data_IF_225587403750
#
_entry.id   IF_225587403750
#
_cell.length_a   1.000
_cell.length_b   1.000
_cell.length_c   1.000
_cell.angle_alpha   90.00
_cell.angle_beta   90.00
_cell.angle_gamma   90.00
#
_symmetry.space_group_name_H-M   'P 1'
#
loop_
_entity.id
_entity.type
_entity.pdbx_description
1 polymer ?
#
# COMPACT_ATOMS: atom_id res chain seq x y z
N UNK A 1 -16.53 2.30 -9.05
CA UNK A 1 -16.00 3.13 -10.49
C UNK A 1 -14.63 3.31 -9.81
N UNK A 2 -13.70 3.35 -11.15
CA UNK A 2 -12.36 4.06 -11.10
C UNK A 2 -11.95 5.50 -10.74
N UNK A 3 -11.73 5.74 -9.55
CA UNK A 3 -11.27 6.95 -9.02
C UNK A 3 -10.47 7.28 -9.77
N UNK A 4 -9.77 9.01 -10.28
CA UNK A 4 -8.91 9.90 -10.87
C UNK A 4 -7.72 9.22 -9.57
N UNK A 5 -6.67 9.51 -10.60
CA UNK A 5 -5.52 9.31 -10.18
C UNK A 5 -5.33 10.49 -9.20
N UNK A 6 -4.39 10.53 -8.26
CA UNK A 6 -3.92 11.41 -7.18
C UNK A 6 -2.33 11.42 -6.86
N UNK A 7 -1.89 12.89 -6.71
CA UNK A 7 -0.33 12.83 -6.90
C UNK A 7 -0.26 11.96 -5.44
N UNK A 8 1.10 11.17 -5.36
CA UNK A 8 1.83 10.10 -4.49
C UNK A 8 1.88 11.42 -3.44
N UNK A 9 2.69 12.33 -3.40
CA UNK A 9 2.78 12.86 -2.39
C UNK A 9 1.98 13.15 -1.06
N UNK A 10 0.60 13.44 -1.65
CA UNK A 10 -0.73 13.55 -1.13
C UNK A 10 -1.03 12.38 -0.36
N UNK A 11 -0.85 11.76 -0.45
CA UNK A 11 -1.10 9.87 -0.03
C UNK A 11 0.01 9.32 0.94
N UNK A 12 1.34 9.50 0.84
CA UNK A 12 2.29 9.64 1.32
C UNK A 12 2.14 10.94 2.76
N UNK A 13 1.51 11.86 2.38
CA UNK A 13 1.52 12.55 3.70
C UNK A 13 0.41 12.37 4.50
N UNK A 14 -0.80 12.12 3.56
CA UNK A 14 -1.89 11.24 4.77
C UNK A 14 -1.79 10.94 5.41
N UNK A 15 -1.02 9.04 5.04
CA UNK A 15 -0.35 8.44 5.70
C UNK A 15 0.55 8.24 6.83
N UNK A 16 1.19 9.47 6.52
CA UNK A 16 2.29 9.32 7.57
C UNK A 16 1.49 10.40 8.86
N UNK A 17 0.93 11.42 8.55
CA UNK A 17 -0.02 12.30 9.10
C UNK A 17 -0.95 11.67 10.00
N UNK A 18 -1.73 10.34 9.88
CA UNK A 18 -2.94 9.69 10.53
C UNK A 18 -2.96 8.53 10.99
N UNK A 19 -1.81 7.56 10.16
CA UNK A 19 -1.63 5.75 10.36
C UNK A 19 -0.40 5.67 10.84
N UNK A 20 1.01 6.27 10.19
CA UNK A 20 2.12 5.46 10.17
C UNK A 20 3.37 6.58 10.51
N UNK A 21 3.27 7.06 11.65
CA UNK A 21 4.26 7.94 12.31
C UNK A 21 6.17 7.68 11.82
N UNK A 22 6.64 7.37 10.83
CA UNK A 22 8.03 7.02 10.00
C UNK A 22 7.91 7.72 9.08
N UNK A 23 9.23 7.44 8.44
CA UNK A 23 9.32 7.88 7.04
C UNK A 23 8.58 8.40 6.26
N UNK A 24 8.65 8.97 5.48
CA UNK A 24 7.92 9.42 4.04
C UNK A 24 8.80 8.54 2.62
N UNK A 25 10.07 8.24 2.70
CA UNK A 25 10.70 7.90 2.08
C UNK A 25 10.07 6.21 2.20
N UNK A 26 9.65 5.34 3.21
CA UNK A 26 9.30 3.94 3.57
C UNK A 26 8.04 3.83 2.47
N UNK A 27 6.90 4.69 2.87
CA UNK A 27 5.84 4.74 2.38
C UNK A 27 5.66 5.01 1.33
N UNK A 28 6.29 5.95 0.41
CA UNK A 28 6.73 5.77 -1.07
C UNK A 28 7.63 4.69 -1.74
N UNK A 29 8.43 4.10 -1.43
CA UNK A 29 8.99 2.81 -1.77
C UNK A 29 8.06 2.09 -1.60
N UNK A 30 7.35 1.49 -0.46
CA UNK A 30 6.20 0.90 -0.78
C UNK A 30 4.96 0.61 -1.69
N UNK A 31 4.39 2.42 -1.84
CA UNK A 31 3.87 1.99 -3.16
C UNK A 31 4.48 2.19 -4.13
N UNK A 32 6.00 2.52 -4.99
CA UNK A 32 6.48 1.77 -5.60
C UNK A 32 6.52 0.67 -6.23
N UNK A 33 6.88 -0.07 -5.11
CA UNK A 33 7.11 -1.88 -5.16
C UNK A 33 5.95 -2.39 -5.81
N UNK A 34 4.71 -1.76 -4.83
CA UNK A 34 2.66 -2.22 -5.20
C UNK A 34 2.87 -1.83 -6.74
N UNK A 35 3.16 -0.67 -6.98
CA UNK A 35 2.90 -0.36 -8.25
C UNK A 35 3.95 -0.89 -9.79
N UNK A 36 5.11 -1.92 -9.40
CA UNK A 36 5.65 -2.54 -10.16
C UNK A 36 5.04 -3.85 -10.80
N UNK A 37 4.70 -4.30 -11.98
CA UNK A 37 4.52 -5.29 -12.61
C UNK A 37 5.40 -6.21 -12.53
N UNK A 38 6.78 -6.14 -12.47
CA UNK A 38 7.58 -7.28 -11.91
C UNK A 38 7.83 -8.00 -10.75
N UNK A 39 7.30 -6.88 -9.95
CA UNK A 39 7.79 -6.76 -8.40
C UNK A 39 6.74 -7.87 -7.85
N UNK A 40 5.37 -7.96 -8.21
CA UNK A 40 4.55 -8.77 -7.51
C UNK A 40 3.24 -9.46 -8.76
N UNK A 41 3.15 -10.64 -8.38
CA UNK A 41 1.88 -11.51 -9.34
C UNK A 41 0.73 -10.60 -9.57
N UNK A 42 0.29 -10.11 -8.61
CA UNK A 42 -1.15 -9.33 -8.56
C UNK A 42 -0.96 -7.94 -8.09
N UNK A 43 -0.49 -6.63 -8.97
CA UNK A 43 -0.50 -5.51 -8.35
C UNK A 43 -1.96 -5.41 -7.29
N UNK A 44 -1.59 -4.12 -6.95
CA UNK A 44 -2.35 -2.96 -5.50
C UNK A 44 -2.69 -2.05 -5.75
N UNK A 45 -1.58 -1.19 -6.57
CA UNK A 45 -1.48 0.13 -6.98
C UNK A 45 -1.06 0.15 -8.30
N UNK A 46 -2.40 0.88 -8.83
CA UNK A 46 -1.89 1.63 -10.36
C UNK A 46 -1.49 3.07 -10.48
N UNK A 47 -0.18 2.87 -10.78
CA UNK A 47 0.60 3.98 -10.92
C UNK A 47 0.64 4.77 -12.58
N UNK A 48 0.62 5.93 -12.63
CA UNK A 48 1.15 6.68 -13.99
C UNK A 48 2.35 7.57 -13.39
N UNK A 49 3.28 7.49 -14.27
CA UNK A 49 4.54 8.51 -14.09
C UNK A 49 5.45 7.25 -14.30
N UNK A 50 7.13 7.36 -13.89
CA UNK A 50 8.10 6.91 -13.76
C UNK A 50 7.94 5.52 -12.40
N UNK A 51 7.65 4.48 -12.34
CA UNK A 51 8.10 3.85 -11.05
C UNK A 51 9.37 2.84 -11.32
N UNK A 52 10.08 3.29 -11.98
CA UNK A 52 11.24 2.29 -12.10
C UNK A 52 11.43 1.04 -13.10
N UNK A 53 12.36 0.48 -13.27
CA UNK A 53 12.74 -0.45 -14.40
C UNK A 53 13.29 -1.64 -13.95
N UNK A 54 13.01 -3.03 -14.31
CA UNK A 54 13.78 -3.95 -14.41
C UNK A 54 15.38 -4.00 -14.29
N UNK A 55 15.50 -3.20 -15.13
CA UNK A 55 17.51 -2.51 -15.19
C UNK A 55 18.00 -1.82 -13.87
N UNK A 56 17.11 -1.50 -13.13
CA UNK A 56 17.55 -0.85 -11.49
C UNK A 56 17.31 0.38 -11.80
N UNK A 57 16.41 1.00 -12.54
CA UNK A 57 16.30 2.47 -12.63
C UNK A 57 15.59 2.75 -11.43
N UNK A 58 15.54 4.19 -10.50
CA UNK A 58 14.61 4.43 -9.76
C UNK A 58 13.23 5.29 -10.15
N UNK A 59 12.54 4.92 -9.64
CA UNK A 59 11.25 5.93 -9.66
C UNK A 59 11.61 7.31 -9.54
N UNK A 60 11.22 8.25 -10.37
CA UNK A 60 10.82 9.81 -10.22
C UNK A 60 10.44 9.64 -9.14
N UNK A 61 10.55 11.20 -8.70
CA UNK A 61 10.26 11.65 -7.13
C UNK A 61 8.51 11.48 -7.52
N UNK A 62 8.11 11.18 -5.54
CA UNK A 62 6.61 11.39 -5.63
C UNK A 62 5.56 12.78 -5.80
N UNK A 63 6.53 14.18 -6.00
CA UNK A 63 5.76 15.05 -6.76
C UNK A 63 5.57 14.80 -8.48
N UNK A 64 6.03 13.88 -9.08
CA UNK A 64 5.80 13.81 -10.33
C UNK A 64 4.60 12.33 -10.47
N UNK A 65 4.68 11.19 -9.56
CA UNK A 65 4.12 10.18 -9.73
C UNK A 65 2.65 10.58 -9.54
N UNK A 66 1.44 9.82 -10.04
CA UNK A 66 0.04 9.72 -9.46
C UNK A 66 -0.14 8.20 -9.08
N UNK A 67 -0.90 8.08 -8.24
CA UNK A 67 -1.49 6.88 -7.96
C UNK A 67 -3.00 6.85 -7.95
N UNK A 68 -3.76 5.38 -7.95
CA UNK A 68 -4.79 4.85 -7.27
C UNK A 68 -5.07 3.54 -7.31
N UNK A 69 -5.64 2.65 -6.61
CA UNK A 69 -6.05 1.59 -6.33
C UNK A 69 -5.96 0.86 -7.51
N UNK A 70 -5.84 -0.45 -7.90
CA UNK A 70 -6.09 -1.74 -8.67
C UNK A 70 -7.83 -1.95 -8.11
N UNK A 71 -7.75 -2.32 -9.38
CA UNK A 71 -9.77 -3.25 -9.42
C UNK A 71 -9.26 -4.44 -8.17
N UNK A 72 -8.33 -4.88 -7.86
CA UNK A 72 -8.39 -6.18 -7.34
C UNK A 72 -8.17 -5.66 -5.50
N UNK A 73 -7.58 -4.63 -5.52
CA UNK A 73 -7.35 -3.92 -4.50
C UNK A 73 -8.64 -4.03 -3.46
N UNK A 74 -9.51 -4.06 -4.60
CA UNK A 74 -11.06 -3.34 -3.67
C UNK A 74 -11.56 -4.52 -3.18
N UNK A 75 -11.12 -6.36 -3.41
CA UNK A 75 -11.48 -7.21 -3.23
C UNK A 75 -10.59 -7.40 -1.82
N UNK A 76 -9.96 -6.68 -1.22
CA UNK A 76 -9.22 -6.49 -0.12
C UNK A 76 -10.11 -5.51 1.04
N UNK A 77 -10.66 -4.70 0.29
CA UNK A 77 -11.39 -3.73 1.52
C UNK A 77 -12.60 -3.88 1.56
N UNK A 78 -13.77 -5.29 0.74
CA UNK A 78 -14.80 -5.62 0.71
C UNK A 78 -15.62 -5.69 1.66
N UNK A 79 -16.44 -4.84 2.38
CA UNK A 79 -17.74 -4.87 3.50
C UNK A 79 -16.77 -4.41 4.42
N UNK A 80 -15.35 -3.84 4.74
CA UNK A 80 -15.13 -3.23 5.67
C UNK A 80 -15.91 -2.06 6.13
N UNK A 81 -17.03 -1.61 5.95
CA UNK A 81 -17.62 -0.73 6.33
C UNK A 81 -18.80 -1.09 7.02
N UNK A 82 -19.31 -2.86 7.07
CA UNK A 82 -20.41 -3.78 7.90
C UNK A 82 -19.78 -4.61 9.42
N UNK A 83 -19.15 -3.47 10.17
CA UNK A 83 -18.17 -4.32 11.15
C UNK A 83 -17.87 -5.50 11.14
N UNK A 84 -17.59 -5.70 10.04
CA UNK A 84 -16.97 -7.20 9.65
C UNK A 84 -15.52 -7.62 10.36
N UNK A 85 -14.43 -6.70 11.22
CA UNK A 85 -13.28 -6.55 11.73
C UNK A 85 -14.01 -5.37 13.07
N UNK A 86 -12.45 -5.84 13.93
CA UNK A 86 -12.65 -4.88 15.11
C UNK A 86 -11.48 -3.86 14.76
N UNK A 87 -11.68 -2.68 15.06
CA UNK A 87 -10.82 -1.28 15.10
C UNK A 87 -9.77 -1.11 16.19
N UNK A 88 -9.03 -0.31 16.17
CA UNK A 88 -7.91 -0.52 17.10
C UNK A 88 -7.66 1.58 16.97
N UNK A 89 -7.30 2.06 18.14
CA UNK A 89 -6.89 3.62 17.76
C UNK A 89 -5.86 3.36 16.75
N UNK A 90 -5.54 4.50 16.30
CA UNK A 90 -4.06 5.03 15.76
C UNK A 90 -3.23 5.50 17.10
N UNK A 91 -2.31 5.88 16.58
CA UNK A 91 -0.95 6.32 17.51
C UNK A 91 -1.32 7.49 18.52
N UNK A 92 -2.04 8.09 18.29
CA UNK A 92 -2.37 9.63 18.81
C UNK A 92 -4.09 9.46 19.57
N UNK A 93 -4.74 8.08 19.09
CA UNK A 93 -6.05 7.75 19.50
C UNK A 93 -7.05 8.61 19.11
N UNK A 94 -6.81 9.98 17.87
CA UNK A 94 -7.72 10.56 17.66
C UNK A 94 -9.13 10.11 16.20
N UNK A 95 -8.10 8.82 16.03
CA UNK A 95 -8.67 7.50 14.59
C UNK A 95 -8.59 6.42 15.03
N UNK A 96 -9.19 5.79 14.07
CA UNK A 96 -9.66 3.95 14.36
C UNK A 96 -8.85 3.61 13.12
N UNK A 97 -8.43 2.48 13.19
CA UNK A 97 -8.08 1.92 12.49
C UNK A 97 -8.51 0.14 12.66
N UNK A 98 -8.30 -0.59 11.38
CA UNK A 98 -9.35 -1.85 11.54
C UNK A 98 -7.92 -2.76 11.35
N UNK A 99 -7.83 -3.60 12.65
CA UNK A 99 -7.08 -5.12 12.99
C UNK A 99 -6.44 -5.33 11.83
N UNK A 100 -7.46 -6.24 10.95
CA UNK A 100 -7.27 -6.59 9.79
C UNK A 100 -8.10 -6.24 8.79
N UNK A 101 -7.62 -6.50 7.58
CA UNK A 101 -8.44 -6.56 6.14
C UNK A 101 -9.81 -7.60 6.51
N UNK A 102 -10.87 -7.40 5.52
CA UNK A 102 -12.17 -8.36 5.40
C UNK A 102 -11.56 -9.12 4.27
N UNK A 103 -10.57 -9.60 3.94
CA UNK A 103 -10.35 -10.18 2.39
C UNK A 103 -10.89 -10.83 1.68
N UNK A 104 -11.35 -10.99 0.16
CA UNK A 104 -12.19 -11.83 -0.31
C UNK A 104 -11.64 -12.71 -0.83
N UNK A 105 -9.68 -12.65 -1.15
CA UNK A 105 -8.83 -13.47 -1.59
C UNK A 105 -7.72 -13.63 -1.06
N UNK A 106 -6.93 -14.70 -0.97
CA UNK A 106 -5.91 -14.93 -0.12
C UNK A 106 -4.33 -14.46 -0.23
N UNK A 107 -4.58 -13.00 -0.42
CA UNK A 107 -3.12 -12.37 -0.50
C UNK A 107 -1.76 -12.55 -0.36
N UNK A 108 -2.07 -13.24 0.92
CA UNK A 108 -0.31 -13.62 1.28
C UNK A 108 0.25 -14.67 0.35
N UNK A 109 -0.97 -15.77 -0.11
CA UNK A 109 -0.59 -16.93 -1.18
C UNK A 109 -0.49 -16.47 -2.61
N UNK A 110 -1.25 -15.25 -2.49
CA UNK A 110 -1.08 -14.86 -3.76
C UNK A 110 0.39 -14.09 -4.39
N UNK A 111 0.48 -13.32 -3.33
CA UNK A 111 1.69 -12.26 -3.24
C UNK A 111 2.72 -12.48 -3.04
N UNK A 112 2.86 -13.37 -1.75
CA UNK A 112 3.71 -13.71 -1.02
C UNK A 112 4.19 -12.45 0.06
N UNK A 113 5.73 -12.75 0.87
CA UNK A 113 6.08 -11.24 1.23
C UNK A 113 7.69 -12.21 1.67
N UNK A 114 8.38 -11.01 2.15
CA UNK A 114 9.78 -11.66 2.39
C UNK A 114 10.31 -9.88 3.75
N UNK A 115 10.55 -10.75 4.52
CA UNK A 115 10.53 -9.87 5.50
C UNK A 115 12.16 -10.53 6.42
N UNK A 116 13.02 -9.56 6.80
CA UNK A 116 13.96 -9.80 7.88
C UNK A 116 13.44 -9.53 9.46
N UNK A 117 13.50 -10.07 10.76
CA UNK A 117 13.35 -9.88 11.83
C UNK A 117 14.15 -9.96 13.03
N UNK A 118 13.99 -9.64 14.17
CA UNK A 118 15.37 -10.21 14.38
C UNK A 118 15.21 -11.73 14.90
N UNK A 119 16.18 -12.03 14.49
CA UNK A 119 16.41 -13.65 14.98
C UNK A 119 15.39 -14.45 14.31
N UNK A 120 14.77 -13.99 13.27
CA UNK A 120 13.79 -14.63 11.99
C UNK A 120 13.76 -14.35 10.43
N UNK A 121 13.45 -14.95 9.88
CA UNK A 121 13.57 -14.04 8.01
C UNK A 121 12.02 -15.48 7.66
N UNK A 122 11.88 -14.84 6.79
CA UNK A 122 10.92 -15.44 5.52
C UNK A 122 11.42 -14.80 4.57
N UNK A 123 11.44 -15.76 3.39
CA UNK A 123 12.15 -15.83 1.93
C UNK A 123 11.36 -15.59 0.83
#
# INVERSE_FOLDING_TARGET
AIKKYVKSARVVGDAIDKYHPHGDSAVYDTIVRMAQPFSLRYMLVDGQGNFGSIDGDAPAAMRYTEVRMQKITQALLTDLDKETVNFSPNYDGELMIPDVLPTRIPALLANGSSGIAVGMATV
#
